data_IF_401130286843
#
_entry.id   IF_401130286843
#
_cell.length_a   1.000
_cell.length_b   1.000
_cell.length_c   1.000
_cell.angle_alpha   90.00
_cell.angle_beta   90.00
_cell.angle_gamma   90.00
#
_symmetry.space_group_name_H-M   'P 1'
#
loop_
_entity.id
_entity.type
_entity.pdbx_description
1 polymer ?
#
# COMPACT_ATOMS: atom_id res chain seq x y z
N UNK A 1 -11.12 -6.14 -0.73
CA UNK A 1 -12.98 -6.83 -1.85
C UNK A 1 -14.05 -7.19 -0.50
N UNK A 2 -13.86 -7.69 0.56
CA UNK A 2 -15.26 -7.43 1.18
C UNK A 2 -15.69 -6.47 1.87
N UNK A 3 -14.70 -5.22 2.29
CA UNK A 3 -14.53 -3.74 2.60
C UNK A 3 -15.07 -3.03 1.61
N UNK A 4 -14.54 -3.12 0.69
CA UNK A 4 -15.23 -2.46 -0.85
C UNK A 4 -16.83 -2.39 -0.94
N UNK A 5 -17.28 -3.62 -1.12
CA UNK A 5 -18.29 -3.85 -1.23
C UNK A 5 -19.43 -3.56 -0.07
N UNK A 6 -19.19 -3.71 0.93
CA UNK A 6 -19.79 -3.90 2.01
C UNK A 6 -19.91 -1.97 2.22
N UNK A 7 -18.89 -1.39 2.12
CA UNK A 7 -18.99 -0.16 2.24
C UNK A 7 -19.22 0.86 0.90
N UNK A 8 -19.48 0.30 -0.12
CA UNK A 8 -19.67 1.18 -1.11
C UNK A 8 -20.43 2.07 -1.68
N UNK A 9 -21.28 2.47 -0.95
CA UNK A 9 -22.47 3.96 -1.04
C UNK A 9 -22.60 4.38 0.34
N UNK A 10 -21.29 4.37 1.41
CA UNK A 10 -20.79 5.01 2.05
C UNK A 10 -20.16 6.16 2.04
N UNK A 11 -20.52 7.51 1.84
CA UNK A 11 -20.34 8.73 1.29
C UNK A 11 -19.10 8.84 2.67
N UNK A 12 -18.36 9.66 1.88
CA UNK A 12 -17.21 10.75 3.18
C UNK A 12 -16.83 11.65 2.50
N UNK A 13 -16.00 12.82 2.73
CA UNK A 13 -15.24 13.34 2.69
C UNK A 13 -14.20 13.18 1.87
N UNK A 14 -13.93 13.49 0.79
CA UNK A 14 -12.34 13.61 -0.07
C UNK A 14 -11.61 13.91 0.48
N UNK A 15 -10.18 14.23 0.26
CA UNK A 15 -9.15 14.77 0.50
C UNK A 15 -7.87 14.73 0.00
N UNK A 16 -7.09 15.91 -0.71
CA UNK A 16 -5.85 16.08 -1.28
C UNK A 16 -5.08 16.77 -0.68
N UNK A 17 -3.98 16.60 -0.32
CA UNK A 17 -2.84 17.60 0.67
C UNK A 17 -3.33 17.79 1.73
N UNK A 18 -4.18 16.29 2.16
CA UNK A 18 -5.27 16.56 3.75
C UNK A 18 -5.92 17.96 3.93
N UNK A 19 -6.38 18.33 3.10
CA UNK A 19 -7.55 19.73 2.56
C UNK A 19 -8.45 18.94 1.75
N UNK A 20 -9.82 19.38 2.51
CA UNK A 20 -10.94 19.00 1.90
C UNK A 20 -11.11 19.05 0.66
N UNK A 21 -11.83 17.92 0.06
CA UNK A 21 -11.58 18.34 -1.39
C UNK A 21 -13.38 17.29 -1.86
N UNK A 22 -13.98 17.29 -3.39
CA UNK A 22 -15.08 16.41 -3.15
C UNK A 22 -14.94 15.23 -2.66
N UNK A 23 -16.44 14.61 -2.12
CA UNK A 23 -16.95 13.92 -1.83
C UNK A 23 -16.34 12.60 -2.51
N UNK A 24 -16.55 11.46 -1.66
CA UNK A 24 -16.40 9.93 -2.87
C UNK A 24 -16.95 9.05 -1.88
N UNK A 25 -17.11 7.57 -2.05
CA UNK A 25 -17.68 6.59 -0.98
C UNK A 25 -16.05 5.85 -0.75
N UNK A 26 -16.53 5.46 0.84
CA UNK A 26 -15.24 4.60 1.69
C UNK A 26 -14.96 3.35 0.64
N UNK A 27 -16.55 2.87 -0.16
CA UNK A 27 -15.60 1.76 -0.80
C UNK A 27 -14.88 2.15 -1.85
N UNK A 28 -14.87 3.71 -2.68
CA UNK A 28 -14.14 4.42 -3.92
C UNK A 28 -12.90 3.88 -3.72
N UNK A 29 -12.10 4.63 -1.96
CA UNK A 29 -11.34 4.32 -1.60
C UNK A 29 -10.43 3.52 -1.20
N UNK A 30 -10.80 2.27 -0.71
CA UNK A 30 -10.82 0.82 -0.86
C UNK A 30 -10.45 0.63 -1.48
N UNK A 31 -11.14 0.40 -2.82
CA UNK A 31 -11.00 -0.19 -3.84
C UNK A 31 -9.64 0.49 -4.89
N UNK A 32 -9.33 2.13 -4.28
CA UNK A 32 -7.75 2.52 -4.87
C UNK A 32 -7.09 1.78 -4.02
N UNK A 33 -7.06 1.70 -2.72
CA UNK A 33 -5.69 0.36 -2.16
C UNK A 33 -5.90 -1.15 -2.74
N UNK A 34 -7.02 -1.45 -3.19
CA UNK A 34 -7.15 -2.73 -2.98
C UNK A 34 -6.49 -3.02 -4.71
N UNK A 35 -6.70 -1.83 -5.48
CA UNK A 35 -6.10 -1.83 -6.71
C UNK A 35 -4.77 -1.60 -7.03
N UNK A 36 -4.04 -0.66 -5.91
CA UNK A 36 -2.50 -1.11 -6.01
C UNK A 36 -1.98 -1.63 -5.57
N UNK A 37 -2.36 -3.04 -4.51
CA UNK A 37 -2.00 -4.29 -4.36
C UNK A 37 -1.94 -5.45 -5.11
N UNK A 38 -3.20 -5.37 -6.21
CA UNK A 38 -3.25 -6.11 -7.23
C UNK A 38 -2.33 -6.33 -7.99
N UNK A 39 -2.04 -4.83 -8.41
CA UNK A 39 -0.77 -4.60 -9.42
C UNK A 39 0.22 -5.04 -8.36
N UNK A 40 1.11 -4.56 -7.86
CA UNK A 40 2.04 -5.57 -7.18
C UNK A 40 2.28 -6.49 -7.13
N UNK A 41 1.09 -7.56 -6.73
CA UNK A 41 1.01 -8.82 -6.91
C UNK A 41 1.36 -9.45 -8.16
N UNK A 42 1.23 -8.38 -9.38
CA UNK A 42 0.83 -9.09 -10.96
C UNK A 42 2.91 -8.74 -11.09
N UNK A 43 3.33 -7.53 -10.81
CA UNK A 43 4.68 -7.03 -10.68
C UNK A 43 5.06 -8.66 -9.96
N UNK A 44 5.07 -8.88 -8.80
CA UNK A 44 5.95 -9.77 -8.08
C UNK A 44 5.70 -11.37 -8.87
N UNK A 45 4.68 -11.81 -9.58
CA UNK A 45 4.07 -12.78 -10.48
C UNK A 45 4.99 -12.74 -11.75
N UNK A 46 5.30 -11.56 -11.84
CA UNK A 46 5.61 -11.34 -13.59
C UNK A 46 7.42 -11.81 -13.26
N UNK A 47 7.84 -11.36 -11.63
CA UNK A 47 9.19 -11.69 -11.88
C UNK A 47 9.66 -13.11 -11.06
N UNK A 48 8.84 -13.77 -11.06
CA UNK A 48 8.68 -15.27 -10.38
C UNK A 48 9.57 -16.38 -11.02
N UNK A 49 9.67 -15.95 -12.50
CA UNK A 49 10.35 -17.12 -13.24
C UNK A 49 11.71 -16.89 -13.31
N UNK A 50 12.45 -15.72 -12.90
CA UNK A 50 13.24 -15.32 -13.18
C UNK A 50 14.74 -15.76 -11.80
N UNK A 51 13.71 -16.20 -10.52
CA UNK A 51 14.29 -16.73 -9.55
C UNK A 51 14.68 -18.12 -9.34
N UNK A 52 13.99 -18.93 -10.65
CA UNK A 52 13.99 -20.34 -10.76
C UNK A 52 15.39 -20.93 -11.68
N UNK A 53 15.95 -20.14 -12.18
CA UNK A 53 16.88 -20.46 -12.60
C UNK A 53 18.60 -20.41 -12.09
N UNK A 54 19.16 -21.56 -11.69
CA UNK A 54 20.14 -21.77 -10.74
C UNK A 54 21.75 -21.94 -11.80
N UNK A 55 22.25 -21.10 -11.04
CA UNK A 55 23.93 -21.39 -11.59
C UNK A 55 24.70 -22.51 -11.20
N UNK A 56 23.99 -23.26 -10.51
CA UNK A 56 24.40 -24.85 -10.21
C UNK A 56 25.72 -25.29 -11.54
N UNK A 57 26.19 -26.00 -10.98
CA UNK A 57 27.05 -26.91 -12.24
C UNK A 57 28.12 -25.88 -12.94
N UNK A 58 28.28 -24.75 -12.14
CA UNK A 58 29.29 -23.69 -13.06
C UNK A 58 30.41 -23.67 -12.51
N UNK A 59 30.70 -24.78 -11.33
CA UNK A 59 32.10 -24.65 -10.98
C UNK A 59 32.66 -23.61 -10.15
N UNK A 60 33.89 -23.12 -10.45
CA UNK A 60 35.25 -22.27 -10.07
C UNK A 60 34.18 -20.62 -10.95
N UNK A 61 34.26 -20.74 -11.84
CA UNK A 61 34.43 -19.71 -12.79
C UNK A 61 33.39 -19.45 -13.87
N UNK A 62 32.51 -20.58 -14.09
CA UNK A 62 31.55 -20.64 -14.64
C UNK A 62 31.74 -21.59 -15.73
N UNK A 63 32.76 -22.07 -16.15
CA UNK A 63 32.85 -22.90 -17.42
C UNK A 63 33.22 -24.12 -16.90
N UNK A 64 31.88 -25.23 -15.75
CA UNK A 64 31.51 -26.22 -15.61
C UNK A 64 32.84 -27.28 -15.34
N UNK A 65 33.98 -26.72 -15.37
CA UNK A 65 35.43 -27.37 -15.04
C UNK A 65 35.15 -28.79 -13.99
N UNK A 66 35.41 -30.01 -14.42
CA UNK A 66 35.04 -31.04 -13.39
C UNK A 66 33.92 -31.24 -12.93
N UNK A 67 32.32 -30.56 -13.69
CA UNK A 67 31.32 -31.06 -13.25
C UNK A 67 31.07 -32.33 -14.53
N UNK A 68 29.89 -33.11 -14.02
CA UNK A 68 29.87 -34.57 -14.67
C UNK A 68 28.18 -33.73 -15.71
N UNK A 69 28.46 -34.27 -17.15
CA UNK A 69 27.86 -34.31 -18.48
C UNK A 69 26.53 -34.07 -17.34
N UNK A 70 25.66 -33.12 -17.50
CA UNK A 70 24.20 -33.21 -17.45
C UNK A 70 24.21 -33.05 -15.81
N UNK A 71 24.87 -32.62 -14.88
CA UNK A 71 24.80 -32.44 -13.54
C UNK A 71 24.08 -30.76 -13.22
N UNK A 72 24.22 -30.15 -13.65
CA UNK A 72 22.91 -28.94 -14.14
C UNK A 72 21.72 -29.09 -14.04
N UNK A 73 21.32 -29.47 -14.86
CA UNK A 73 20.01 -29.97 -15.26
C UNK A 73 19.34 -31.33 -14.29
N UNK A 74 20.55 -32.19 -13.74
CA UNK A 74 19.98 -32.92 -12.82
C UNK A 74 19.69 -32.64 -11.52
N UNK A 75 20.77 -31.42 -11.08
CA UNK A 75 20.60 -31.17 -9.69
C UNK A 75 19.15 -29.72 -9.83
N UNK A 76 18.60 -28.84 -10.83
CA UNK A 76 17.79 -28.08 -11.36
C UNK A 76 16.44 -29.00 -11.12
N UNK A 77 16.34 -30.32 -11.94
CA UNK A 77 15.38 -31.27 -11.86
C UNK A 77 15.12 -31.40 -10.44
N UNK A 78 15.84 -31.73 -9.70
CA UNK A 78 15.78 -32.67 -8.22
C UNK A 78 15.37 -31.51 -7.01
N UNK A 79 15.98 -30.29 -7.31
CA UNK A 79 15.51 -29.62 -6.56
C UNK A 79 14.21 -28.69 -7.19
N UNK A 80 13.88 -28.62 -8.01
CA UNK A 80 12.04 -28.55 -8.35
C UNK A 80 11.59 -29.60 -8.17
N UNK A 81 11.58 -31.33 -7.60
CA UNK A 81 11.07 -32.35 -7.23
C UNK A 81 10.89 -31.78 -5.93
N UNK A 82 11.63 -31.25 -5.20
CA UNK A 82 11.68 -31.05 -3.66
C UNK A 82 10.83 -29.82 -3.08
N UNK A 83 10.91 -28.74 -4.51
CA UNK A 83 10.12 -27.72 -3.81
C UNK A 83 9.22 -27.30 -4.61
N UNK A 84 8.37 -27.95 -5.32
CA UNK A 84 7.77 -27.76 -5.99
C UNK A 84 7.64 -26.81 -7.04
N UNK A 85 8.59 -26.29 -7.77
CA UNK A 85 8.45 -25.44 -8.83
C UNK A 85 9.61 -26.32 -9.70
N UNK A 86 9.91 -25.47 -10.95
CA UNK A 86 10.37 -26.06 -12.20
C UNK A 86 11.78 -24.79 -12.64
N UNK A 87 12.59 -25.49 -11.46
CA UNK A 87 13.55 -24.92 -11.74
C UNK A 87 14.56 -25.47 -12.98
N UNK A 88 15.66 -24.66 -13.56
CA UNK A 88 16.03 -25.10 -14.68
C UNK A 88 17.57 -24.77 -14.66
N UNK A 89 18.13 -25.43 -15.50
CA UNK A 89 20.07 -24.81 -15.31
C UNK A 89 20.23 -23.47 -15.99
N UNK A 90 20.40 -22.55 -15.36
CA UNK A 90 20.88 -21.18 -16.28
C UNK A 90 21.58 -21.68 -17.26
N UNK A 91 21.41 -20.80 -18.46
CA UNK A 91 22.42 -21.34 -19.58
C UNK A 91 23.54 -19.93 -19.70
N UNK A 92 23.83 -19.34 -18.95
CA UNK A 92 25.03 -18.88 -18.76
C UNK A 92 25.64 -18.96 -17.37
N UNK A 93 26.70 -19.48 -16.78
CA UNK A 93 27.03 -20.15 -15.87
C UNK A 93 27.74 -18.80 -15.15
N UNK A 94 28.53 -18.13 -15.93
CA UNK A 94 29.47 -16.79 -15.80
C UNK A 94 28.49 -15.68 -15.36
N UNK A 95 27.62 -15.38 -15.90
CA UNK A 95 26.75 -14.29 -15.56
C UNK A 95 25.58 -14.63 -13.85
N UNK A 96 25.32 -16.44 -14.08
CA UNK A 96 24.49 -16.84 -12.25
C UNK A 96 26.06 -16.81 -11.50
N UNK A 97 26.89 -16.73 -11.88
CA UNK A 97 28.58 -16.80 -10.43
C UNK A 97 28.24 -15.51 -9.65
N UNK A 98 28.55 -14.38 -11.36
CA UNK A 98 29.04 -12.65 -10.93
C UNK A 98 27.87 -12.44 -10.68
N UNK A 99 26.71 -12.67 -11.49
CA UNK A 99 25.53 -11.25 -10.96
C UNK A 99 24.07 -11.62 -10.19
N UNK A 100 23.52 -10.82 -9.69
CA UNK A 100 22.16 -11.00 -8.53
C UNK A 100 21.09 -10.15 -8.99
N UNK A 101 21.34 -9.74 -10.37
CA UNK A 101 20.46 -8.63 -10.65
C UNK A 101 18.80 -9.32 -10.67
N UNK A 102 18.53 -10.69 -10.55
CA UNK A 102 17.20 -11.31 -10.53
C UNK A 102 17.19 -10.60 -9.27
N UNK A 103 17.26 -11.48 -8.09
CA UNK A 103 17.56 -10.95 -6.76
C UNK A 103 16.89 -9.20 -6.53
N UNK A 104 17.46 -8.47 -7.18
CA UNK A 104 17.86 -6.80 -6.90
C UNK A 104 16.60 -6.52 -7.40
N UNK A 105 16.45 -7.21 -8.62
CA UNK A 105 14.56 -6.68 -9.29
C UNK A 105 13.49 -7.29 -8.89
N UNK A 106 13.38 -8.39 -8.21
CA UNK A 106 12.28 -8.98 -7.04
C UNK A 106 12.70 -7.94 -5.81
N UNK A 107 13.27 -8.16 -5.71
CA UNK A 107 13.69 -7.10 -3.91
C UNK A 107 12.88 -5.60 -4.18
N UNK A 108 12.87 -4.63 -5.11
CA UNK A 108 12.78 -3.85 -6.08
C UNK A 108 10.93 -3.90 -5.85
N UNK A 109 10.73 -4.65 -6.65
CA UNK A 109 9.05 -5.29 -6.75
C UNK A 109 8.40 -5.46 -4.72
N UNK A 110 9.05 -5.78 -4.10
CA UNK A 110 9.09 -6.18 -3.07
C UNK A 110 8.68 -4.81 -2.11
N UNK A 111 10.03 -4.03 -2.20
CA UNK A 111 9.92 -2.59 -1.83
C UNK A 111 8.27 -1.66 -2.37
N UNK A 112 8.36 -1.86 -3.83
CA UNK A 112 7.10 -1.28 -3.98
C UNK A 112 5.65 -1.50 -3.47
N UNK A 113 5.76 -2.76 -3.24
CA UNK A 113 4.73 -4.14 -2.53
C UNK A 113 4.83 -2.64 -0.96
N UNK A 114 5.76 -2.63 -0.44
CA UNK A 114 6.18 -2.27 0.98
C UNK A 114 5.80 -0.22 0.85
N UNK A 115 6.05 0.32 0.38
CA UNK A 115 5.35 1.95 -0.30
C UNK A 115 4.31 1.63 -0.18
N UNK A 116 3.15 0.84 -0.67
CA UNK A 116 1.83 1.20 -1.03
C UNK A 116 1.17 1.07 0.01
N UNK A 117 1.42 -0.38 0.71
CA UNK A 117 1.15 -0.97 2.02
C UNK A 117 1.52 0.22 3.40
N UNK A 118 2.89 1.24 3.25
CA UNK A 118 3.08 2.29 4.02
C UNK A 118 1.93 3.18 3.67
N UNK A 119 1.56 3.48 2.30
CA UNK A 119 0.37 4.23 2.02
C UNK A 119 -0.90 4.47 2.49
N UNK A 120 -1.28 3.12 2.76
CA UNK A 120 -2.83 2.39 2.80
C UNK A 120 -2.60 2.20 4.46
N UNK A 121 -1.71 1.73 5.12
CA UNK A 121 -1.68 2.19 6.57
C UNK A 121 -2.02 3.21 7.04
N UNK A 122 -1.25 4.32 6.76
CA UNK A 122 -0.73 5.82 6.75
C UNK A 122 -2.54 6.45 6.92
N UNK A 123 -2.87 6.16 5.97
CA UNK A 123 -4.81 7.17 5.48
C UNK A 123 -5.44 5.69 6.52
N UNK A 124 -5.56 4.52 7.05
CA UNK A 124 -6.02 4.07 8.03
C UNK A 124 -5.88 4.78 9.93
N UNK A 125 -4.80 5.07 9.77
CA UNK A 125 -4.37 5.79 10.84
C UNK A 125 -4.74 7.22 11.08
N UNK A 126 -4.88 8.07 10.12
CA UNK A 126 -5.16 9.46 9.80
C UNK A 126 -6.92 9.17 9.75
N UNK A 127 -7.60 8.56 9.29
CA UNK A 127 -8.92 8.14 8.98
C UNK A 127 -9.49 7.56 10.74
N UNK A 128 -8.84 6.99 10.91
CA UNK A 128 -8.93 6.44 12.51
C UNK A 128 -8.42 7.40 14.01
N UNK A 129 -7.93 8.31 13.10
CA UNK A 129 -7.42 8.96 14.64
C UNK A 129 -8.71 9.92 15.22
N UNK A 130 -8.20 10.23 16.62
CA UNK A 130 -8.75 10.97 17.49
C UNK A 130 -9.35 9.38 19.12
N UNK A 131 -10.71 9.34 19.14
CA UNK A 131 -11.82 10.00 18.91
C UNK A 131 -12.39 11.26 18.84
N UNK A 132 -11.75 12.08 19.32
CA UNK A 132 -12.58 13.32 20.01
C UNK A 132 -12.13 14.46 18.87
N UNK A 133 -10.73 14.23 18.84
CA UNK A 133 -9.83 15.24 18.13
C UNK A 133 -8.99 15.03 17.00
N UNK A 134 -9.73 14.02 16.35
CA UNK A 134 -9.26 13.91 15.26
C UNK A 134 -10.20 13.58 14.19
N UNK A 135 -9.89 12.62 12.88
CA UNK A 135 -10.57 12.61 11.81
C UNK A 135 -12.38 11.52 12.17
N UNK A 136 -11.77 10.26 13.12
CA UNK A 136 -12.84 9.45 13.72
C UNK A 136 -13.90 9.24 12.70
N UNK A 137 -13.27 9.04 11.06
CA UNK A 137 -14.00 8.35 10.25
C UNK A 137 -14.05 6.46 10.65
N UNK A 138 -12.97 6.19 11.26
CA UNK A 138 -12.78 5.02 10.97
C UNK A 138 -12.63 4.36 12.79
N UNK A 139 -13.34 3.51 12.85
CA UNK A 139 -13.52 2.25 14.40
C UNK A 139 -12.11 0.84 13.73
N UNK A 140 -11.01 1.09 14.80
CA UNK A 140 -10.08 -0.06 14.76
C UNK A 140 -10.36 -0.97 15.60
N UNK A 141 -9.84 -2.23 16.01
CA UNK A 141 -10.33 -3.30 16.64
C UNK A 141 -9.28 -2.39 17.83
N UNK A 142 -9.50 -2.82 19.10
CA UNK A 142 -8.87 -2.71 19.84
C UNK A 142 -8.11 -4.26 20.71
N UNK A 143 -6.70 -4.51 20.52
CA UNK A 143 -6.34 -6.02 19.92
C UNK A 143 -5.56 -6.00 21.39
N UNK A 144 -4.73 -4.80 21.86
CA UNK A 144 -4.57 -5.05 23.02
C UNK A 144 -4.24 -3.61 23.88
N UNK A 145 -3.99 -3.48 25.20
CA UNK A 145 -3.95 -2.09 26.24
C UNK A 145 -3.34 -0.97 24.98
N UNK A 146 -3.91 0.37 24.88
CA UNK A 146 -3.05 1.17 24.34
C UNK A 146 -2.34 2.14 24.89
N UNK A 147 -2.60 1.98 26.37
CA UNK A 147 -1.55 2.47 27.12
C UNK A 147 -1.83 2.07 28.48
N UNK A 148 -0.63 2.81 29.39
CA UNK A 148 -0.42 1.94 30.70
C UNK A 148 -0.93 3.20 31.69
N UNK A 149 -1.23 4.59 31.20
CA UNK A 149 -1.67 5.50 31.99
C UNK A 149 -2.99 6.59 31.46
N UNK A 150 -3.26 5.68 30.24
CA UNK A 150 -4.98 6.61 29.74
C UNK A 150 -5.84 5.17 29.49
N UNK A 151 -6.36 5.11 30.00
CA UNK A 151 -7.38 3.92 30.43
C UNK A 151 -8.31 4.07 29.18
N UNK A 152 -8.64 2.87 28.30
CA UNK A 152 -9.08 2.73 27.27
C UNK A 152 -8.42 3.19 25.78
N UNK A 153 -7.45 3.80 26.07
CA UNK A 153 -6.87 4.54 24.93
C UNK A 153 -6.78 2.73 24.15
N UNK A 154 -6.71 3.47 22.52
CA UNK A 154 -6.85 2.40 21.53
C UNK A 154 -5.62 2.61 20.23
N UNK A 155 -4.83 2.23 19.95
CA UNK A 155 -3.88 2.52 19.47
C UNK A 155 -3.85 1.76 17.92
N UNK A 156 -3.40 2.19 16.56
CA UNK A 156 -3.24 1.74 15.46
C UNK A 156 -2.05 0.66 15.18
N UNK A 157 -1.77 0.05 16.01
CA UNK A 157 -0.10 -0.94 15.93
C UNK A 157 -0.37 -2.29 14.80
N UNK A 158 -1.43 -2.23 14.61
CA UNK A 158 -1.40 -3.17 13.37
C UNK A 158 -0.69 -2.53 12.29
N UNK A 159 -0.98 -1.32 12.04
CA UNK A 159 -1.08 -0.08 11.12
C UNK A 159 0.55 0.71 11.16
N UNK A 160 1.25 0.74 12.65
CA UNK A 160 2.15 0.94 12.85
C UNK A 160 3.38 0.26 12.54
N UNK A 161 3.21 -1.24 12.42
CA UNK A 161 3.93 -2.70 12.29
C UNK A 161 4.25 -2.32 10.61
N UNK A 162 3.22 -2.45 10.20
CA UNK A 162 3.21 -2.12 8.48
C UNK A 162 4.45 -0.98 8.33
N UNK A 163 4.00 -0.13 8.76
CA UNK A 163 5.29 1.37 8.53
C UNK A 163 6.52 0.73 9.18
N UNK A 164 6.93 0.38 9.76
CA UNK A 164 7.69 -0.01 10.56
C UNK A 164 8.27 -1.40 9.37
N UNK A 165 7.75 -2.48 8.97
CA UNK A 165 8.08 -2.93 8.34
C UNK A 165 8.62 -2.36 6.96
N UNK A 166 7.77 -0.98 6.06
CA UNK A 166 7.80 -1.18 5.04
C UNK A 166 9.39 -0.06 5.20
N UNK A 167 9.31 0.36 6.14
CA UNK A 167 11.20 1.03 6.66
C UNK A 167 12.07 0.20 6.46
N UNK A 168 11.56 -0.76 6.91
CA UNK A 168 13.06 -1.73 7.26
C UNK A 168 13.22 -2.53 5.87
N UNK A 169 11.97 -2.76 5.00
CA UNK A 169 12.21 -3.42 3.28
C UNK A 169 12.96 -2.36 2.84
N UNK A 170 12.49 -1.07 2.84
CA UNK A 170 13.59 -0.31 1.72
C UNK A 170 14.82 0.17 2.57
N UNK A 171 15.76 0.09 3.62
CA UNK A 171 16.77 -0.16 4.32
C UNK A 171 17.30 -1.70 3.72
N UNK A 172 16.60 -2.79 3.36
CA UNK A 172 17.31 -3.71 3.23
C UNK A 172 17.32 -4.18 1.05
N UNK A 173 16.75 -2.76 0.83
CA UNK A 173 16.45 -2.42 -0.76
C UNK A 173 17.99 -1.67 -0.90
N UNK A 174 18.56 -1.15 -0.48
CA UNK A 174 19.59 -0.41 -0.76
C UNK A 174 20.91 -1.47 -0.72
N UNK A 175 20.91 -2.28 0.40
CA UNK A 175 21.44 -3.73 1.01
C UNK A 175 21.84 -4.48 -0.24
N UNK A 176 20.28 -4.90 -0.75
CA UNK A 176 20.26 -5.64 -2.03
C UNK A 176 21.08 -4.99 -3.34
N UNK A 177 20.36 -3.68 -2.94
CA UNK A 177 20.83 -2.78 -4.65
C UNK A 177 22.38 -2.77 -4.19
N UNK A 178 23.45 -2.34 -3.28
CA UNK A 178 24.79 -2.51 -3.19
C UNK A 178 25.30 -3.63 -3.13
N UNK A 179 24.61 -4.79 -2.14
CA UNK A 179 25.93 -6.31 -2.76
C UNK A 179 25.64 -6.74 -3.82
N UNK A 180 24.33 -6.39 -4.38
CA UNK A 180 24.08 -6.96 -6.32
C UNK A 180 25.50 -6.37 -7.05
N UNK A 181 25.64 -5.23 -6.86
CA UNK A 181 26.97 -4.15 -7.77
C UNK A 181 28.27 -4.82 -7.72
N UNK A 182 28.60 -4.89 -6.53
CA UNK A 182 29.95 -6.02 -5.77
C UNK A 182 30.25 -7.19 -6.64
N UNK A 183 31.39 -7.64 -6.18
CA UNK A 183 32.16 -8.55 -6.82
C UNK A 183 33.11 -8.64 -7.93
N UNK A 184 34.02 -9.54 -7.79
CA UNK A 184 34.90 -9.33 -8.84
C UNK A 184 35.23 -10.15 -10.03
N UNK A 185 35.01 -9.59 -11.14
CA UNK A 185 35.45 -10.77 -12.59
C UNK A 185 33.88 -11.61 -12.40
N UNK A 186 34.60 -13.05 -12.19
CA UNK A 186 33.92 -14.43 -11.81
C UNK A 186 32.93 -14.32 -10.98
N UNK A 187 33.19 -13.55 -10.02
CA UNK A 187 31.96 -14.09 -8.66
C UNK A 187 31.56 -12.72 -8.10
N UNK A 188 30.83 -13.09 -7.62
CA UNK A 188 30.45 -11.94 -6.21
C UNK A 188 29.77 -12.90 -5.50
N UNK A 189 31.03 -12.40 -4.39
CA UNK A 189 30.96 -12.95 -3.05
C UNK A 189 29.90 -12.39 -1.96
N UNK A 190 28.80 -11.25 -2.31
CA UNK A 190 28.27 -10.69 -1.48
C UNK A 190 27.05 -11.21 -1.05
N UNK A 191 26.56 -12.81 -1.56
CA UNK A 191 25.94 -13.47 -1.16
C UNK A 191 25.12 -13.61 -0.15
N UNK A 192 25.97 -13.78 0.97
CA UNK A 192 25.22 -13.56 2.45
C UNK A 192 24.28 -12.58 2.92
N UNK A 193 25.05 -11.06 2.80
CA UNK A 193 24.52 -10.03 3.15
C UNK A 193 23.25 -10.09 2.20
N UNK A 194 23.41 -10.08 0.91
CA UNK A 194 22.26 -10.49 -0.09
C UNK A 194 20.73 -10.88 0.35
N UNK A 195 21.01 -12.23 0.89
CA UNK A 195 19.92 -13.22 0.68
C UNK A 195 19.53 -13.46 2.09
N UNK A 196 20.40 -12.41 3.40
CA UNK A 196 19.68 -12.33 4.15
C UNK A 196 18.59 -10.90 4.53
N UNK A 197 19.40 -10.03 3.67
CA UNK A 197 17.86 -8.71 3.60
C UNK A 197 17.01 -9.04 2.63
N UNK A 198 17.40 -9.98 1.56
CA UNK A 198 16.02 -10.22 1.19
C UNK A 198 15.07 -11.04 1.85
N UNK A 199 15.49 -12.08 2.12
CA UNK A 199 14.71 -13.36 3.44
C UNK A 199 14.00 -12.68 4.60
N UNK A 200 14.51 -11.77 4.59
CA UNK A 200 13.91 -10.68 6.16
C UNK A 200 13.26 -10.01 5.51
N UNK A 201 13.50 -8.99 4.43
CA UNK A 201 11.97 -7.92 3.52
C UNK A 201 11.03 -8.90 3.14
N UNK A 202 11.20 -10.59 2.69
CA UNK A 202 9.73 -11.19 2.47
C UNK A 202 9.15 -12.03 3.69
N UNK A 203 9.87 -12.16 4.99
CA UNK A 203 9.31 -12.46 6.04
C UNK A 203 8.61 -11.61 6.78
N UNK A 204 9.29 -10.39 6.59
CA UNK A 204 8.51 -9.05 7.78
C UNK A 204 6.92 -8.71 6.80
N UNK A 205 7.03 -8.35 5.32
CA UNK A 205 5.98 -8.37 4.38
C UNK A 205 4.84 -9.39 4.89
N UNK A 206 5.31 -10.61 4.61
CA UNK A 206 4.36 -11.88 4.57
C UNK A 206 3.74 -11.18 5.96
N UNK A 207 4.82 -11.47 7.40
CA UNK A 207 4.05 -12.03 8.92
C UNK A 207 2.93 -10.17 8.76
N UNK A 208 4.11 -9.02 8.24
CA UNK A 208 3.06 -7.85 8.65
C UNK A 208 1.61 -7.34 7.78
N UNK A 209 1.68 -8.18 6.57
CA UNK A 209 0.19 -7.86 5.70
C UNK A 209 -0.73 -8.87 6.61
N UNK A 210 -0.59 -10.13 7.20
CA UNK A 210 -1.28 -11.38 8.08
C UNK A 210 -1.87 -10.29 9.09
N UNK A 211 -0.73 -10.12 9.63
CA UNK A 211 -1.19 -9.12 11.05
C UNK A 211 -2.29 -8.28 10.48
N UNK A 212 -2.02 -6.95 9.46
CA UNK A 212 -2.89 -6.00 9.41
C UNK A 212 -4.44 -6.85 8.84
N UNK A 213 -4.15 -7.85 7.97
CA UNK A 213 -5.53 -7.95 7.51
C UNK A 213 -6.11 -8.66 8.30
N UNK A 214 -5.76 -9.63 9.30
CA UNK A 214 -6.73 -10.35 10.15
C UNK A 214 -6.84 -9.21 11.36
N UNK A 215 -6.15 -8.47 12.28
CA UNK A 215 -6.22 -7.77 12.88
C UNK A 215 -6.48 -6.83 13.02
N UNK A 216 -6.63 -5.77 11.60
CA UNK A 216 -6.65 -4.82 11.95
C UNK A 216 -8.00 -4.46 10.90
N UNK A 217 -7.73 -4.59 9.67
CA UNK A 217 -8.42 -4.57 8.00
C UNK A 217 -9.78 -5.36 8.16
N UNK A 218 -10.25 -6.46 9.03
CA UNK A 218 -11.19 -8.00 8.96
C UNK A 218 -11.59 -7.24 9.99
N UNK A 219 -11.33 -6.49 11.12
CA UNK A 219 -12.56 -5.91 12.13
C UNK A 219 -12.36 -4.61 11.98
N UNK A 220 -12.08 -3.83 11.18
CA UNK A 220 -12.66 -2.86 10.95
C UNK A 220 -14.07 -1.90 10.42
N UNK A 221 -14.45 -0.82 11.05
CA UNK A 221 -15.57 -0.53 10.57
C UNK A 221 -15.61 0.55 10.37
N UNK A 222 -16.79 1.48 9.46
CA UNK A 222 -16.83 3.01 9.57
C UNK A 222 -17.97 3.63 9.97
N UNK A 223 -17.60 5.14 11.18
CA UNK A 223 -18.37 6.25 11.44
C UNK A 223 -19.45 6.53 10.41
N UNK A 224 -20.05 6.28 10.14
CA UNK A 224 -21.04 6.74 9.10
C UNK A 224 -21.54 8.13 9.87
N UNK A 225 -21.79 8.55 10.93
CA UNK A 225 -22.46 9.63 11.49
C UNK A 225 -20.99 10.87 11.38
N UNK A 226 -19.93 10.31 11.59
CA UNK A 226 -19.16 11.43 11.86
C UNK A 226 -18.54 11.98 9.81
N UNK A 227 -18.49 10.49 9.55
CA UNK A 227 -18.37 10.95 7.76
C UNK A 227 -19.39 11.88 6.87
N UNK A 228 -20.76 11.59 7.37
CA UNK A 228 -22.03 12.30 7.39
C UNK A 228 -21.75 13.73 7.57
N UNK A 229 -21.11 13.88 8.94
CA UNK A 229 -20.85 14.82 9.70
C UNK A 229 -20.04 15.84 9.00
N UNK A 230 -19.14 15.45 8.51
CA UNK A 230 -17.71 16.03 8.22
C UNK A 230 -18.36 16.86 6.50
N UNK A 231 -19.10 15.93 5.43
CA UNK A 231 -19.67 15.83 4.48
C UNK A 231 -20.67 17.22 4.15
N UNK A 232 -21.39 17.18 5.57
CA UNK A 232 -22.55 17.99 5.81
C UNK A 232 -21.45 19.88 5.64
N UNK A 233 -20.53 19.50 6.61
CA UNK A 233 -19.92 20.70 7.15
C UNK A 233 -19.05 21.53 5.94
N UNK A 234 -18.74 20.62 4.81
CA UNK A 234 -17.42 21.08 4.20
C UNK A 234 -17.86 21.89 2.99
N UNK A 235 -16.89 22.39 3.02
CA UNK A 235 -17.54 23.91 1.86
C UNK A 235 -17.25 23.33 0.15
N UNK A 236 -16.49 22.20 0.49
CA UNK A 236 -15.75 21.43 -1.08
C UNK A 236 -17.13 20.98 -1.67
N UNK A 237 -18.21 20.80 -1.32
CA UNK A 237 -19.27 20.43 -1.95
C UNK A 237 -20.05 21.07 -3.02
N UNK A 238 -19.80 22.78 -2.25
CA UNK A 238 -20.32 24.20 -3.39
C UNK A 238 -19.51 23.49 -4.64
N UNK A 239 -18.86 22.55 -5.29
CA UNK A 239 -18.38 22.35 -6.64
C UNK A 239 -19.22 21.66 -7.17
N UNK A 240 -20.30 20.93 -6.78
CA UNK A 240 -21.37 20.60 -7.01
C UNK A 240 -22.11 22.04 -8.05
N UNK A 241 -22.33 22.83 -7.43
CA UNK A 241 -22.89 24.05 -8.01
C UNK A 241 -22.36 24.25 -8.86
N UNK A 242 -20.90 24.63 -9.41
CA UNK A 242 -20.35 24.91 -10.27
C UNK A 242 -20.75 25.10 -11.50
N UNK A 243 -21.35 24.28 -11.79
CA UNK A 243 -22.04 23.57 -13.51
C UNK A 243 -23.28 24.85 -14.24
N UNK A 244 -23.79 24.97 -12.54
CA UNK A 244 -25.21 26.03 -13.12
C UNK A 244 -24.94 26.97 -12.81
N UNK A 245 -23.93 27.64 -11.58
CA UNK A 245 -23.95 29.18 -11.67
C UNK A 245 -22.63 29.65 -11.60
N UNK A 246 -21.32 28.59 -12.33
CA UNK A 246 -20.50 29.10 -12.53
C UNK A 246 -19.30 29.26 -11.40
N UNK A 247 -17.94 28.93 -11.78
CA UNK A 247 -16.99 28.81 -11.21
C UNK A 247 -16.87 29.99 -9.90
N UNK A 248 -16.78 31.80 -9.93
CA UNK A 248 -16.75 32.39 -9.47
C UNK A 248 -17.50 32.54 -8.62
N UNK A 249 -19.18 32.01 -8.72
CA UNK A 249 -20.23 32.42 -7.92
C UNK A 249 -20.19 30.88 -6.91
N UNK A 250 -19.88 30.15 -7.28
CA UNK A 250 -19.31 29.21 -6.55
C UNK A 250 -18.43 29.05 -5.44
N UNK A 251 -17.71 29.54 -5.97
CA UNK A 251 -15.96 30.66 -4.86
C UNK A 251 -16.62 31.50 -3.61
N UNK A 252 -17.64 32.35 -4.47
CA UNK A 252 -17.76 33.65 -3.34
C UNK A 252 -19.31 32.98 -2.51
N UNK A 253 -19.72 31.89 -2.71
CA UNK A 253 -20.72 31.25 -1.36
C UNK A 253 -19.82 30.42 -0.65
N UNK A 254 -18.70 29.42 -1.05
CA UNK A 254 -17.88 29.26 -0.13
C UNK A 254 -17.06 29.97 0.90
N UNK A 255 -16.96 30.82 0.37
CA UNK A 255 -15.82 32.61 1.25
C UNK A 255 -16.65 32.94 2.32
N UNK A 256 -17.59 32.92 1.27
CA UNK A 256 -18.69 33.86 2.62
C UNK A 256 -19.30 32.60 3.57
N UNK A 257 -19.45 31.49 3.45
CA UNK A 257 -19.71 30.67 4.80
C UNK A 257 -18.46 30.69 5.10
N UNK A 258 -17.38 30.13 4.88
CA UNK A 258 -16.49 30.36 5.85
C UNK A 258 -15.74 31.20 6.85
N UNK A 259 -16.49 32.38 6.03
CA UNK A 259 -15.95 34.03 6.95
C UNK A 259 -17.25 34.14 7.80
N UNK A 260 -18.36 33.66 7.85
CA UNK A 260 -19.60 33.74 8.33
C UNK A 260 -19.83 32.82 9.19
N UNK A 261 -19.33 31.60 9.22
CA UNK A 261 -19.29 30.15 10.06
C UNK A 261 -20.51 30.13 9.48
N UNK A 262 -21.42 29.71 8.24
CA UNK A 262 -22.43 29.48 8.54
C UNK A 262 -22.58 28.25 7.15
N UNK A 263 -23.40 27.07 6.67
CA UNK A 263 -23.55 26.60 6.34
C UNK A 263 -23.70 27.24 4.82
N UNK A 264 -22.22 25.88 3.92
CA UNK A 264 -22.74 26.01 2.77
C UNK A 264 -24.48 26.47 2.01
N UNK A 265 -25.06 25.94 2.25
CA UNK A 265 -26.27 25.61 2.16
C UNK A 265 -27.20 27.21 2.43
N UNK A 266 -26.51 27.34 3.77
CA UNK A 266 -27.33 28.91 3.83
C UNK A 266 -26.56 29.69 3.07
N UNK A 267 -25.67 29.89 2.68
CA UNK A 267 -24.50 31.13 1.90
C UNK A 267 -25.70 30.86 0.78
N UNK A 268 -25.36 29.66 0.01
CA UNK A 268 -25.80 29.20 -1.21
C UNK A 268 -27.18 30.34 -1.28
N UNK A 269 -28.45 29.59 -0.24
CA UNK A 269 -29.66 30.68 -0.67
C UNK A 269 -29.65 31.77 -0.21
N UNK A 270 -28.54 32.31 0.32
CA UNK A 270 -28.59 33.43 0.59
C UNK A 270 -27.78 34.39 -0.30
N UNK A 271 -27.26 33.96 -1.39
CA UNK A 271 -26.87 34.72 -2.03
C UNK A 271 -27.32 34.67 -3.72
N UNK A 272 -29.21 34.48 -3.07
CA UNK A 272 -30.02 34.69 -4.26
C UNK A 272 -29.78 33.55 -5.78
N UNK A 273 -28.66 32.81 -5.76
CA UNK A 273 -28.26 32.22 -6.96
C UNK A 273 -28.92 31.02 -7.22
N UNK A 274 -29.39 30.69 -6.10
CA UNK A 274 -29.82 29.07 -5.62
C UNK A 274 -30.91 29.36 -5.54
N UNK A 275 -32.09 28.93 -5.59
CA UNK A 275 -33.76 28.64 -5.20
C UNK A 275 -33.64 27.33 -4.31
N UNK A 276 -34.43 27.18 -3.10
CA UNK A 276 -34.61 25.83 -2.46
C UNK A 276 -34.01 24.55 -3.23
N UNK A 277 -32.92 23.99 -3.38
CA UNK A 277 -32.63 23.02 -4.13
C UNK A 277 -33.30 21.42 -3.16
N UNK A 278 -34.08 20.61 -3.58
CA UNK A 278 -34.09 19.06 -3.30
C UNK A 278 -32.80 19.18 -3.50
N UNK A 279 -32.67 17.77 -2.59
CA UNK A 279 -31.14 17.24 -2.54
C UNK A 279 -30.49 17.01 -3.67
N UNK A 280 -29.59 17.89 -4.41
CA UNK A 280 -28.88 16.64 -4.77
C UNK A 280 -27.73 15.94 -4.55
N UNK A 281 -28.62 14.96 -4.92
CA UNK A 281 -28.10 13.29 -4.91
C UNK A 281 -26.39 13.45 -5.29
N UNK A 282 -26.06 13.15 -4.87
CA UNK A 282 -24.72 12.55 -5.21
C UNK A 282 -24.78 11.07 -5.74
N UNK A 283 -25.58 10.50 -6.89
CA UNK A 283 -25.87 9.75 -7.20
C UNK A 283 -25.56 9.73 -8.84
N UNK A 284 -24.73 9.63 -8.88
CA UNK A 284 -24.31 8.90 -10.26
C UNK A 284 -22.55 8.35 -10.13
#
# INVERSE_FOLDING_TARGET
>A
KKKQEKYWRVVKIGRTHLQDATPLTFGQEVCGWGSGLEHDLEYLKQLDGTLLELAMGGTAVGTGLNAAPGFADVIAEKVGKVYGHEFTAKSNKFYGLSHHSNLNVVHGAMKTLADDLMKIANDVRFLASGPRAGYDELNIPANEPGSSIMPGKVNPTQAEAITMAAVRVTGNDVVVGMASSQGNFEMNVYKPVLIEAFLESADLLAGTMRGFADKMISGLTVNENRMKELVDNSLMTVTALSPHIGYHDSAKIAQKADKEGTTLREAAIASGKVTQIGRASCRE
#
